data_IF_081552680791
#
_entry.id   IF_081552680791
#
_cell.length_a   1.000
_cell.length_b   1.000
_cell.length_c   1.000
_cell.angle_alpha   90.00
_cell.angle_beta   90.00
_cell.angle_gamma   90.00
#
_symmetry.space_group_name_H-M   'P 1'
#
loop_
_entity.id
_entity.type
_entity.pdbx_description
1 polymer ?
#
# COMPACT_ATOMS: atom_id res chain seq x y z
N UNK A 1 16.98 4.80 25.22
CA UNK A 1 17.44 3.22 26.02
C UNK A 1 16.29 2.42 25.38
N UNK A 2 16.28 1.09 25.11
CA UNK A 2 15.57 0.47 24.30
C UNK A 2 14.41 0.30 25.31
N UNK A 3 13.17 0.13 24.58
CA UNK A 3 11.88 -0.35 25.28
C UNK A 3 11.02 -1.80 24.84
N UNK A 4 10.49 -1.99 25.64
CA UNK A 4 9.55 -3.12 25.46
C UNK A 4 7.88 -3.14 26.34
N UNK A 5 7.23 -3.00 25.77
CA UNK A 5 5.97 -2.84 26.43
C UNK A 5 5.97 -1.64 26.86
N UNK A 6 6.39 -0.75 26.45
CA UNK A 6 6.83 0.95 27.12
C UNK A 6 7.77 0.87 28.40
N UNK A 7 8.46 -0.06 28.81
CA UNK A 7 9.39 -0.04 29.78
C UNK A 7 10.49 -0.18 29.42
N UNK A 8 11.63 0.19 30.58
CA UNK A 8 13.08 0.36 29.91
C UNK A 8 13.31 -1.56 30.12
N UNK A 9 14.10 -1.62 28.59
CA UNK A 9 14.84 -2.57 28.56
C UNK A 9 16.89 -3.02 28.38
N UNK A 10 17.06 -3.00 27.44
CA UNK A 10 18.34 -3.05 27.14
C UNK A 10 18.84 -2.12 26.12
N UNK A 11 20.24 -1.69 26.51
CA UNK A 11 20.32 -0.22 25.42
C UNK A 11 20.38 -1.15 23.89
N UNK A 12 20.57 -0.15 23.30
CA UNK A 12 20.95 -0.14 21.63
C UNK A 12 20.97 1.12 20.74
N UNK A 13 21.49 1.17 19.85
CA UNK A 13 21.95 2.14 19.32
C UNK A 13 20.74 2.86 18.54
N UNK A 14 20.56 4.06 18.10
CA UNK A 14 19.90 4.69 17.05
C UNK A 14 19.67 4.22 15.97
N UNK A 15 21.24 4.06 15.42
CA UNK A 15 21.08 3.21 14.04
C UNK A 15 20.77 2.12 13.79
N UNK A 16 20.61 1.36 15.33
CA UNK A 16 20.06 -0.11 15.12
C UNK A 16 18.37 0.32 14.31
N UNK A 17 18.13 0.99 15.19
CA UNK A 17 16.77 1.37 15.22
C UNK A 17 16.00 1.65 14.18
N UNK A 18 16.94 2.93 13.31
CA UNK A 18 16.85 2.99 11.98
C UNK A 18 16.82 2.18 11.06
N UNK A 19 17.82 1.51 11.02
CA UNK A 19 18.09 0.52 10.49
C UNK A 19 16.76 -1.28 10.25
N UNK A 20 16.36 -0.82 11.35
CA UNK A 20 14.94 -1.57 11.32
C UNK A 20 13.96 -1.65 11.11
N UNK A 21 14.18 0.16 10.75
CA UNK A 21 12.61 0.89 9.87
C UNK A 21 13.45 0.57 8.44
N UNK A 22 14.11 0.85 7.95
CA UNK A 22 14.63 0.06 6.69
C UNK A 22 14.80 -0.82 6.09
N UNK A 23 14.83 -2.21 7.12
CA UNK A 23 14.51 -3.34 6.37
C UNK A 23 12.88 -3.97 6.66
N UNK A 24 12.42 -2.80 7.67
CA UNK A 24 10.97 -3.43 7.56
C UNK A 24 10.31 -3.03 6.30
N UNK A 25 10.79 -2.27 5.94
CA UNK A 25 10.40 -1.58 4.61
C UNK A 25 10.94 -1.95 3.01
N UNK A 26 11.89 -2.66 3.54
CA UNK A 26 12.38 -3.09 2.16
C UNK A 26 11.85 -4.80 1.74
N UNK A 27 11.35 -4.99 2.62
CA UNK A 27 10.52 -6.52 2.68
C UNK A 27 9.27 -6.40 2.06
N UNK A 28 8.62 -4.77 1.91
CA UNK A 28 7.52 -4.57 1.41
C UNK A 28 7.62 -4.78 0.30
N UNK A 29 8.59 -3.84 0.16
CA UNK A 29 9.23 -3.91 -1.73
C UNK A 29 9.17 -5.42 -2.49
N UNK A 30 9.71 -6.09 -2.13
CA UNK A 30 9.81 -7.60 -2.03
C UNK A 30 8.36 -8.10 -2.08
N UNK A 31 7.40 -7.61 -1.63
CA UNK A 31 6.37 -8.37 -1.21
C UNK A 31 4.87 -7.37 -2.10
N UNK A 32 5.20 -6.64 -2.47
CA UNK A 32 4.57 -5.42 -4.05
C UNK A 32 5.10 -6.10 -4.78
N UNK A 33 6.49 -6.36 -4.76
CA UNK A 33 6.28 -6.78 -6.59
C UNK A 33 6.19 -8.33 -6.77
N UNK A 34 6.27 -9.15 -5.31
CA UNK A 34 5.75 -10.48 -5.81
C UNK A 34 4.07 -10.43 -5.99
N UNK A 35 3.18 -9.44 -5.52
CA UNK A 35 2.07 -9.59 -5.29
C UNK A 35 1.34 -8.70 -6.62
N UNK A 36 2.15 -7.55 -7.14
CA UNK A 36 1.65 -7.72 -8.66
C UNK A 36 2.18 -8.26 -9.79
N UNK A 37 2.63 -8.99 -9.58
CA UNK A 37 2.94 -10.59 -10.55
C UNK A 37 1.92 -10.77 -10.96
N UNK A 38 1.05 -11.37 -10.10
CA UNK A 38 -0.74 -11.60 -10.62
C UNK A 38 -1.42 -10.69 -11.21
N UNK A 39 -1.24 -9.30 -11.33
CA UNK A 39 -1.59 -8.71 -12.41
C UNK A 39 -1.18 -8.78 -13.45
N UNK A 40 -0.40 -9.26 -14.38
CA UNK A 40 0.25 -10.00 -15.51
C UNK A 40 -0.39 -11.49 -15.85
N UNK A 41 -1.33 -11.63 -15.63
CA UNK A 41 -2.46 -12.50 -15.97
C UNK A 41 -3.96 -11.54 -16.60
N UNK A 42 -3.67 -11.78 -17.75
CA UNK A 42 -5.19 -11.52 -18.45
C UNK A 42 -6.56 -11.97 -19.07
N UNK A 43 -7.22 -11.80 -19.04
CA UNK A 43 -8.11 -12.25 -19.77
C UNK A 43 -8.48 -12.09 -20.85
N UNK A 44 -8.12 -10.87 -22.33
CA UNK A 44 -8.52 -10.60 -23.28
C UNK A 44 -8.71 -11.96 -23.80
N UNK A 45 -9.64 -11.06 -24.69
CA UNK A 45 -10.59 -12.22 -25.57
C UNK A 45 -11.53 -13.28 -24.94
N UNK A 46 -11.67 -13.12 -23.54
CA UNK A 46 -12.80 -13.63 -23.06
C UNK A 46 -14.02 -13.69 -23.07
N UNK A 47 -14.19 -12.25 -23.47
CA UNK A 47 -15.40 -11.88 -24.15
C UNK A 47 -16.42 -11.56 -22.99
N UNK A 48 -17.78 -11.46 -23.24
CA UNK A 48 -18.77 -12.00 -22.25
C UNK A 48 -19.00 -12.84 -20.80
N UNK A 49 -18.10 -13.97 -21.08
CA UNK A 49 -18.36 -14.88 -20.27
C UNK A 49 -17.43 -15.62 -20.06
N UNK A 50 -16.09 -15.60 -20.79
CA UNK A 50 -14.84 -16.27 -20.52
C UNK A 50 -15.06 -17.21 -21.79
N UNK A 51 -15.94 -17.49 -22.67
CA UNK A 51 -16.10 -18.70 -23.37
C UNK A 51 -15.11 -18.27 -24.88
N UNK A 52 -15.03 -17.24 -25.36
CA UNK A 52 -14.09 -16.45 -26.36
C UNK A 52 -15.28 -16.41 -27.36
N UNK A 53 -16.55 -16.39 -27.34
CA UNK A 53 -17.74 -16.27 -28.53
C UNK A 53 -17.58 -15.17 -29.59
N UNK A 54 -17.53 -15.29 -30.45
CA UNK A 54 -17.57 -14.09 -31.42
C UNK A 54 -15.90 -13.32 -31.34
N UNK A 55 -15.21 -13.98 -31.01
CA UNK A 55 -13.67 -14.01 -31.41
C UNK A 55 -12.85 -15.15 -32.16
N UNK A 56 -11.89 -14.31 -32.85
CA UNK A 56 -11.56 -15.44 -33.85
C UNK A 56 -10.24 -16.10 -32.94
N UNK A 57 -9.91 -17.61 -33.41
CA UNK A 57 -9.30 -18.28 -32.06
C UNK A 57 -7.55 -17.54 -32.12
N UNK A 58 -7.01 -16.78 -32.65
CA UNK A 58 -5.90 -16.40 -32.48
C UNK A 58 -5.88 -14.69 -32.02
N UNK A 59 -7.07 -14.35 -31.91
CA UNK A 59 -7.56 -13.28 -31.05
C UNK A 59 -6.26 -13.04 -30.13
N UNK A 60 -7.09 -13.84 -28.98
CA UNK A 60 -6.39 -14.11 -27.38
C UNK A 60 -5.02 -13.74 -27.55
N UNK A 61 -4.23 -15.01 -28.13
CA UNK A 61 -2.88 -15.07 -27.99
C UNK A 61 -2.16 -13.61 -28.39
N UNK A 62 -2.09 -13.11 -29.96
CA UNK A 62 -2.54 -12.04 -30.31
C UNK A 62 -2.60 -10.64 -29.80
N UNK A 63 -3.54 -10.37 -29.16
CA UNK A 63 -3.99 -9.25 -28.18
C UNK A 63 -3.20 -8.87 -26.76
N UNK A 64 -2.79 -10.35 -26.67
CA UNK A 64 -1.57 -10.36 -24.62
C UNK A 64 -0.39 -9.83 -25.51
N UNK A 65 0.33 -10.53 -26.67
CA UNK A 65 0.87 -10.67 -27.60
C UNK A 65 1.66 -8.69 -27.73
N UNK A 66 0.14 -8.12 -28.03
CA UNK A 66 0.53 -6.70 -28.21
C UNK A 66 0.62 -5.79 -27.11
N UNK A 67 -0.45 -6.08 -25.93
CA UNK A 67 -0.31 -5.85 -24.84
C UNK A 67 1.11 -5.71 -23.97
N UNK A 68 1.69 -6.82 -23.94
CA UNK A 68 3.13 -6.81 -23.39
C UNK A 68 4.14 -5.66 -24.19
N UNK A 69 3.97 -5.92 -25.87
CA UNK A 69 4.76 -4.92 -26.66
C UNK A 69 4.58 -3.65 -26.39
N UNK A 70 3.53 -2.93 -26.15
CA UNK A 70 2.75 -1.60 -25.41
C UNK A 70 3.16 -1.25 -24.57
N UNK A 71 3.15 -2.05 -23.46
CA UNK A 71 3.25 -2.06 -22.31
C UNK A 71 4.79 -2.30 -21.61
N UNK A 72 5.52 -3.18 -22.30
CA UNK A 72 6.14 -3.69 -21.81
C UNK A 72 6.86 -4.26 -20.54
N UNK A 73 5.57 -5.09 -20.28
CA UNK A 73 4.50 -5.72 -18.79
C UNK A 73 5.40 -6.96 -19.18
N UNK A 74 5.14 -8.17 -18.96
CA UNK A 74 5.39 -9.87 -19.93
C UNK A 74 3.93 -10.34 -19.50
N UNK A 75 3.52 -9.23 -19.57
CA UNK A 75 1.81 -10.14 -19.92
C UNK A 75 1.29 -11.73 -20.28
N UNK A 76 0.54 -12.45 -19.43
CA UNK A 76 0.48 -13.59 -20.08
C UNK A 76 -1.38 -14.03 -20.06
N UNK A 77 -1.34 -14.81 -21.10
CA UNK A 77 -3.36 -15.41 -21.24
C UNK A 77 -3.37 -15.91 -19.94
N UNK A 78 -4.37 -16.04 -18.97
CA UNK A 78 -5.01 -16.65 -17.80
C UNK A 78 -5.39 -18.18 -18.34
N UNK A 79 -5.29 -18.81 -17.32
CA UNK A 79 -4.90 -20.46 -18.02
C UNK A 79 -6.43 -20.89 -18.23
N UNK A 80 -7.57 -20.26 -17.45
CA UNK A 80 -8.69 -20.30 -18.18
C UNK A 80 -9.88 -19.00 -18.35
N UNK A 81 -10.01 -18.72 -19.27
CA UNK A 81 -10.96 -17.59 -19.63
C UNK A 81 -12.37 -17.23 -18.69
N UNK A 82 -13.13 -18.56 -18.49
CA UNK A 82 -13.97 -18.56 -17.61
C UNK A 82 -14.05 -18.33 -16.08
N UNK A 83 -12.97 -18.68 -15.79
CA UNK A 83 -12.42 -18.50 -14.45
C UNK A 83 -12.25 -17.03 -14.27
N UNK A 84 -11.09 -16.76 -14.72
CA UNK A 84 -10.60 -14.83 -14.82
C UNK A 84 -11.25 -13.94 -15.38
N UNK A 85 -12.86 -14.68 -15.85
CA UNK A 85 -14.06 -13.66 -15.72
C UNK A 85 -14.54 -12.90 -14.84
N UNK A 86 -14.33 -14.17 -13.70
CA UNK A 86 -15.02 -13.83 -12.33
C UNK A 86 -14.38 -13.48 -11.36
N UNK A 87 -13.00 -13.57 -11.74
CA UNK A 87 -11.55 -13.59 -10.18
C UNK A 87 -11.30 -12.04 -10.36
N UNK A 88 -11.60 -11.74 -8.80
CA UNK A 88 -11.03 -10.36 -8.22
C UNK A 88 -9.95 -10.82 -7.68
N UNK A 89 -9.42 -12.02 -7.16
CA UNK A 89 -8.71 -12.65 -6.17
C UNK A 89 -7.05 -12.02 -6.42
N UNK A 90 -6.37 -11.35 -7.80
CA UNK A 90 -5.52 -10.79 -7.79
C UNK A 90 -5.49 -9.38 -6.87
N UNK A 91 -6.61 -8.49 -7.30
CA UNK A 91 -6.48 -7.25 -6.56
C UNK A 91 -6.48 -7.37 -4.87
N UNK A 92 -7.06 -8.27 -4.01
CA UNK A 92 -7.39 -8.79 -3.10
C UNK A 92 -6.17 -8.72 -2.64
N UNK A 93 -5.01 -9.74 -2.79
CA UNK A 93 -3.94 -9.77 -3.21
C UNK A 93 -2.70 -8.64 -2.94
N UNK A 94 -3.24 -7.83 -4.17
CA UNK A 94 -2.64 -6.91 -4.17
C UNK A 94 -2.70 -5.59 -3.51
N UNK A 95 -4.14 -5.56 -2.75
CA UNK A 95 -4.33 -4.68 -2.01
C UNK A 95 -3.53 -4.90 -0.47
N UNK A 96 -3.93 -6.42 -0.30
CA UNK A 96 -3.52 -6.81 0.90
C UNK A 96 -1.97 -6.62 1.43
N UNK A 97 -1.38 -6.54 -0.04
CA UNK A 97 0.28 -5.92 0.22
C UNK A 97 0.53 -4.84 0.52
N UNK A 98 -0.17 -3.84 0.00
CA UNK A 98 -0.33 -2.41 0.18
C UNK A 98 -0.97 -1.85 2.22
N UNK A 99 -1.68 -2.94 2.32
CA UNK A 99 -2.14 -2.95 3.59
C UNK A 99 -0.97 -2.90 4.90
N UNK A 100 -0.61 -4.12 4.21
CA UNK A 100 0.84 -4.45 5.10
C UNK A 100 1.87 -3.38 4.71
N UNK A 101 2.31 -3.07 4.27
CA UNK A 101 3.11 -1.71 3.79
C UNK A 101 2.60 -0.30 5.00
N UNK A 102 1.18 -0.36 4.90
CA UNK A 102 0.44 0.83 5.88
C UNK A 102 0.47 0.41 7.14
N UNK A 103 0.46 -0.43 7.96
CA UNK A 103 0.86 -1.09 9.44
C UNK A 103 1.95 -0.85 9.54
N UNK A 104 3.22 -1.26 8.63
CA UNK A 104 4.39 -0.83 9.11
C UNK A 104 4.76 0.46 8.98
N UNK A 105 4.47 1.25 7.83
CA UNK A 105 4.28 2.77 7.66
C UNK A 105 3.99 3.57 9.21
N UNK A 106 2.84 2.96 9.43
CA UNK A 106 2.38 3.61 10.90
C UNK A 106 2.85 3.14 11.78
N UNK A 107 3.31 2.16 12.14
CA UNK A 107 4.69 1.84 13.74
C UNK A 107 5.82 2.53 13.22
N UNK A 108 6.09 2.93 12.30
CA UNK A 108 7.34 3.87 12.19
C UNK A 108 7.13 5.41 12.16
N UNK A 109 5.85 5.82 12.25
CA UNK A 109 4.99 6.98 12.54
C UNK A 109 5.14 7.03 13.59
N UNK A 110 4.17 6.07 14.40
CA UNK A 110 4.35 6.54 15.71
C UNK A 110 5.27 6.55 16.83
N UNK A 111 6.76 5.65 16.56
CA UNK A 111 7.69 5.66 17.15
C UNK A 111 8.14 6.93 16.81
N UNK A 112 8.59 7.53 15.65
CA UNK A 112 9.08 9.49 15.55
C UNK A 112 7.96 10.00 16.57
N UNK A 113 7.03 9.71 16.07
CA UNK A 113 6.35 10.75 17.42
C UNK A 113 5.77 10.48 18.83
N UNK A 114 6.50 9.19 19.27
CA UNK A 114 6.71 8.77 20.57
C UNK A 114 8.02 9.51 21.14
N UNK A 115 9.52 9.07 20.06
CA UNK A 115 10.62 9.64 20.34
C UNK A 115 11.34 11.32 20.23
N UNK A 116 10.13 11.73 19.49
CA UNK A 116 9.88 13.03 19.20
C UNK A 116 9.36 14.26 20.38
N UNK A 117 8.25 13.16 21.44
CA UNK A 117 7.70 14.13 22.57
C UNK A 117 8.07 14.63 23.31
N UNK A 118 7.86 15.92 23.46
CA UNK A 118 8.54 16.99 24.36
C UNK A 118 8.23 17.84 24.71
N UNK A 119 8.51 19.42 24.36
CA UNK A 119 10.28 19.28 24.71
C UNK A 119 10.61 18.81 26.17
N UNK A 120 9.91 18.83 27.43
CA UNK A 120 10.49 18.77 28.82
C UNK A 120 9.47 17.70 29.34
N UNK A 121 8.44 17.14 29.01
CA UNK A 121 7.32 16.39 29.69
C UNK A 121 7.40 15.26 28.52
N UNK A 122 7.82 14.32 27.58
CA UNK A 122 8.54 13.71 26.99
C UNK A 122 9.78 12.86 26.87
N UNK A 123 9.98 12.20 25.73
CA UNK A 123 11.16 11.48 25.45
C UNK A 123 11.98 12.24 25.21
N UNK A 124 11.76 13.30 23.71
CA UNK A 124 12.93 14.06 23.42
C UNK A 124 14.05 13.41 23.06
N UNK A 125 13.99 12.13 22.52
CA UNK A 125 14.87 11.45 21.78
C UNK A 125 15.75 11.86 20.54
N UNK A 126 14.82 12.26 19.82
CA UNK A 126 15.33 12.57 18.33
C UNK A 126 14.28 14.34 17.75
N UNK A 127 14.83 15.06 17.23
CA UNK A 127 13.84 16.20 16.61
C UNK A 127 13.37 15.72 15.54
N UNK A 128 12.63 16.58 15.17
CA UNK A 128 12.02 16.20 13.93
C UNK A 128 11.92 17.77 13.42
N UNK A 129 12.24 17.75 11.69
CA UNK A 129 11.95 19.26 11.61
C UNK A 129 10.01 20.27 12.02
N UNK A 130 10.68 21.57 12.06
CA UNK A 130 9.67 22.49 12.42
C UNK A 130 8.74 23.03 11.62
N UNK A 131 7.83 22.25 11.06
CA UNK A 131 7.25 23.19 9.75
C UNK A 131 5.78 23.54 9.62
N UNK A 132 5.77 23.94 11.24
CA UNK A 132 4.44 24.38 11.59
C UNK A 132 4.29 24.83 12.74
N UNK A 133 4.22 25.91 13.11
CA UNK A 133 3.93 26.51 14.36
C UNK A 133 2.60 25.11 15.09
N UNK A 134 2.81 24.76 16.09
CA UNK A 134 2.06 23.55 16.31
C UNK A 134 0.44 24.51 17.24
N UNK A 135 0.56 25.61 17.89
CA UNK A 135 -0.41 26.35 18.49
C UNK A 135 -0.41 27.79 18.42
N UNK A 136 -1.53 28.21 18.35
CA UNK A 136 -1.51 29.81 18.19
C UNK A 136 -1.07 30.44 19.60
N UNK A 137 -0.95 29.55 20.42
CA UNK A 137 -0.66 30.37 22.48
C UNK A 137 0.83 29.84 22.66
N UNK A 138 1.39 28.96 21.79
CA UNK A 138 2.88 28.41 22.53
C UNK A 138 3.77 28.57 21.90
N UNK A 139 4.73 29.63 21.52
CA UNK A 139 5.16 30.47 20.56
C UNK A 139 6.20 29.12 20.01
N UNK A 140 6.86 28.26 20.82
CA UNK A 140 7.86 26.75 20.86
C UNK A 140 7.31 25.56 20.37
N UNK A 141 5.75 25.29 20.84
CA UNK A 141 5.33 24.78 20.69
C UNK A 141 5.35 23.86 19.01
N UNK A 142 5.77 22.81 18.88
CA UNK A 142 5.94 21.96 17.02
C UNK A 142 5.43 20.57 17.21
N UNK A 143 4.20 20.40 16.62
CA UNK A 143 3.90 18.85 16.42
C UNK A 143 4.31 18.19 15.27
N UNK A 144 4.46 16.76 15.41
CA UNK A 144 4.95 15.77 14.79
C UNK A 144 3.98 15.50 13.30
N UNK A 145 3.39 16.66 12.17
CA UNK A 145 2.32 16.74 11.55
C UNK A 145 2.46 15.92 10.28
N UNK A 146 4.30 15.79 10.13
CA UNK A 146 4.21 14.95 8.89
C UNK A 146 3.72 13.29 8.76
N UNK A 147 4.60 12.78 10.28
CA UNK A 147 4.19 11.65 10.85
C UNK A 147 2.73 10.98 10.95
N UNK A 148 2.15 12.49 11.78
CA UNK A 148 0.41 12.36 11.84
C UNK A 148 -0.57 12.31 10.24
N UNK A 149 0.02 12.97 9.46
CA UNK A 149 -0.65 12.87 7.71
C UNK A 149 -0.39 11.40 7.16
N UNK A 150 0.86 10.80 7.74
CA UNK A 150 0.71 9.40 6.98
C UNK A 150 0.36 8.29 8.02
N UNK A 151 0.20 8.50 9.40
CA UNK A 151 -0.69 7.77 9.89
C UNK A 151 -2.44 7.96 9.46
N UNK A 152 -2.74 8.66 8.88
CA UNK A 152 -3.96 9.11 8.63
C UNK A 152 -4.35 8.28 7.20
N UNK A 153 -3.14 8.83 6.46
CA UNK A 153 -3.15 7.50 4.69
C UNK A 153 -3.31 6.42 5.00
N UNK A 154 -2.20 5.58 6.07
CA UNK A 154 -2.58 4.61 6.65
C UNK A 154 -3.45 3.96 6.86
N UNK A 155 -4.43 4.49 7.91
CA UNK A 155 -5.84 4.23 8.00
C UNK A 155 -6.48 4.51 6.97
N UNK A 156 -6.32 5.16 5.97
CA UNK A 156 -7.42 5.58 4.77
C UNK A 156 -7.69 3.99 4.04
N UNK A 157 -5.89 3.32 4.07
CA UNK A 157 -5.55 2.43 3.10
C UNK A 157 -6.56 1.55 3.28
N UNK A 158 -6.10 0.95 4.90
CA UNK A 158 -6.78 -0.04 5.82
C UNK A 158 -8.17 0.08 5.21
N UNK A 159 -9.05 1.20 5.97
CA UNK A 159 -10.10 0.92 4.91
C UNK A 159 -10.49 0.51 4.04
N UNK A 160 -9.90 1.15 3.26
CA UNK A 160 -10.12 0.60 1.57
C UNK A 160 -9.88 -0.91 1.32
N UNK A 161 -8.63 -1.49 2.23
CA UNK A 161 -8.74 -2.78 1.89
C UNK A 161 -9.96 -3.73 2.33
N UNK A 162 -10.71 -3.02 3.25
CA UNK A 162 -11.67 -3.93 3.45
C UNK A 162 -13.21 -3.62 2.28
N UNK A 163 -12.98 -2.57 1.73
CA UNK A 163 -13.81 -2.43 0.51
C UNK A 163 -13.33 -3.14 -0.28
N UNK A 164 -12.28 -3.26 -0.40
CA UNK A 164 -11.93 -4.42 -1.63
C UNK A 164 -12.19 -5.85 -1.18
N UNK A 165 -12.29 -6.48 -0.06
CA UNK A 165 -12.30 -7.84 0.23
C UNK A 165 -13.72 -7.82 0.37
N UNK A 166 -14.49 -6.85 0.55
CA UNK A 166 -16.23 -7.27 0.52
C UNK A 166 -16.75 -7.23 -0.85
N UNK A 167 -15.98 -6.17 -2.02
CA UNK A 167 -16.60 -6.57 -3.38
C UNK A 167 -15.78 -7.23 -3.67
N UNK A 168 -14.87 -7.93 -3.82
CA UNK A 168 -14.28 -9.18 -4.26
C UNK A 168 -15.15 -10.48 -4.09
N UNK A 169 -15.57 -10.45 -2.46
CA UNK A 169 -16.27 -11.37 -2.34
C UNK A 169 -17.85 -11.22 -2.81
N UNK A 170 -18.16 -10.43 -3.17
CA UNK A 170 -19.65 -10.25 -3.75
C UNK A 170 -20.05 -10.31 -5.24
N UNK A 171 -18.62 -11.54 -5.69
CA UNK A 171 -18.98 -11.79 -7.44
C UNK A 171 -20.18 -13.05 -7.27
N UNK A 172 -20.91 -12.59 -8.62
CA UNK A 172 -21.98 -13.81 -8.74
C UNK A 172 -21.79 -14.21 -10.11
N UNK A 173 -21.50 -15.44 -10.19
CA UNK A 173 -21.28 -16.45 -11.16
C UNK A 173 -20.56 -15.84 -12.10
N UNK A 174 -20.93 -15.76 -13.47
CA UNK A 174 -19.65 -15.44 -14.30
C UNK A 174 -19.36 -14.05 -14.26
N UNK A 175 -19.40 -13.13 -13.32
CA UNK A 175 -18.89 -11.71 -13.64
C UNK A 175 -18.71 -11.13 -11.82
N UNK A 176 -18.11 -10.29 -11.77
CA UNK A 176 -17.84 -9.21 -10.43
C UNK A 176 -17.78 -8.14 -10.93
N UNK A 177 -19.31 -7.54 -10.51
CA UNK A 177 -19.86 -6.74 -10.95
C UNK A 177 -19.67 -4.91 -9.80
N UNK A 178 -18.91 -5.41 -8.86
CA UNK A 178 -18.15 -4.54 -7.94
C UNK A 178 -16.50 -3.99 -8.39
N UNK A 179 -16.18 -3.96 -9.59
CA UNK A 179 -15.28 -3.53 -9.91
C UNK A 179 -14.69 -2.36 -10.16
N UNK A 180 -15.99 -1.76 -9.63
CA UNK A 180 -15.72 -0.35 -10.21
C UNK A 180 -15.28 0.50 -9.10
N UNK A 181 -15.70 -0.09 -7.69
CA UNK A 181 -15.27 0.22 -6.23
C UNK A 181 -13.65 -0.19 -5.78
N UNK A 182 -13.52 -1.63 -6.42
CA UNK A 182 -11.89 -2.31 -6.32
C UNK A 182 -11.33 -1.26 -6.75
N UNK A 183 -11.60 -0.89 -8.37
CA UNK A 183 -10.52 0.05 -8.97
C UNK A 183 -10.48 1.19 -8.16
N UNK A 184 -11.58 1.97 -7.91
CA UNK A 184 -11.74 3.35 -7.06
C UNK A 184 -10.44 3.15 -5.95
N UNK A 185 -10.87 1.91 -5.06
CA UNK A 185 -10.36 1.89 -3.84
C UNK A 185 -8.33 1.71 -3.99
N UNK A 186 -8.65 0.67 -5.11
CA UNK A 186 -7.33 0.52 -5.22
C UNK A 186 -6.24 1.63 -5.65
N UNK A 187 -7.08 2.45 -6.55
CA UNK A 187 -6.29 3.79 -7.06
C UNK A 187 -5.50 4.54 -5.95
N UNK A 188 -6.89 4.75 -5.33
CA UNK A 188 -7.21 5.56 -3.99
C UNK A 188 -5.66 5.43 -3.55
N UNK A 189 -5.82 4.19 -3.00
CA UNK A 189 -4.62 3.71 -1.89
C UNK A 189 -3.23 3.89 -2.38
N UNK A 190 -2.77 3.46 -3.99
CA UNK A 190 -1.53 3.28 -4.45
C UNK A 190 -1.41 5.15 -4.15
N UNK A 191 -2.54 5.99 -4.81
CA UNK A 191 -1.93 7.36 -4.96
C UNK A 191 -1.64 8.05 -3.60
N UNK A 192 -2.26 8.30 -2.57
CA UNK A 192 -2.16 8.37 -1.41
C UNK A 192 -1.07 7.80 -0.62
N UNK A 193 -0.74 6.62 -0.29
CA UNK A 193 0.47 5.65 -0.33
C UNK A 193 1.70 6.69 -1.20
N UNK A 194 1.60 6.82 -1.94
CA UNK A 194 3.00 6.87 -3.15
C UNK A 194 3.11 8.79 -2.54
N UNK A 195 2.01 9.43 -2.42
CA UNK A 195 2.17 10.92 -1.78
C UNK A 195 2.92 10.87 -0.33
N UNK A 196 2.65 9.47 0.62
CA UNK A 196 3.23 9.58 1.95
C UNK A 196 4.45 9.20 2.19
N UNK A 197 4.40 8.09 1.24
CA UNK A 197 6.59 7.54 1.17
C UNK A 197 7.61 9.16 0.80
N UNK A 198 7.15 9.97 -0.78
CA UNK A 198 7.70 11.16 -0.83
C UNK A 198 7.73 11.93 0.24
N UNK A 199 6.67 12.14 0.99
CA UNK A 199 6.08 13.31 1.82
C UNK A 199 7.19 13.12 3.09
N UNK A 200 6.89 12.38 3.81
CA UNK A 200 7.27 11.22 4.75
C UNK A 200 9.18 11.71 4.75
N UNK A 201 10.20 10.96 4.36
CA UNK A 201 11.57 11.98 3.83
C UNK A 201 11.99 13.41 3.45
N UNK A 202 11.08 13.70 2.41
CA UNK A 202 11.23 15.05 1.99
C UNK A 202 10.65 16.19 2.61
N UNK A 203 10.15 15.90 3.76
CA UNK A 203 10.49 16.87 5.06
C UNK A 203 11.05 16.97 6.17
N UNK A 204 11.50 15.53 5.94
CA UNK A 204 12.27 15.19 7.14
C UNK A 204 13.74 15.29 7.13
N UNK A 205 14.14 16.61 6.31
CA UNK A 205 15.38 17.33 6.19
C UNK A 205 15.76 18.41 6.73
#
# INVERSE_FOLDING_TARGET
MGRTQLQDAVPMTLGQEFRAFSILLKEEVKNIQRTAELLLEVNLGATAIGTGLNTPKEYSPLAVKKLAEVTGFPCVPAEDLIEATSDCGAYVMVHGALKRLAVKMSKICNDLRLLSSGPRAGLNEINLPELQAGSSIMPAKVNPVVPEVVNQVCFKVIGNDTTVTMAAEAGQLQLNVMEPVIGQAMFESVHILTNACYNLPGKMH
#
